data_IF_551483354871
#
_entry.id   IF_551483354871
#
_cell.length_a   1.000
_cell.length_b   1.000
_cell.length_c   1.000
_cell.angle_alpha   90.00
_cell.angle_beta   90.00
_cell.angle_gamma   90.00
#
_symmetry.space_group_name_H-M   'P 1'
#
loop_
_entity.id
_entity.type
_entity.pdbx_description
1 polymer ?
#
# COMPACT_ATOMS: atom_id res chain seq x y z
N UNK A 1 -12.22 43.56 -33.11
CA UNK A 1 -12.73 42.34 -32.77
C UNK A 1 -12.11 41.70 -31.62
N UNK A 2 -12.26 42.08 -30.60
CA UNK A 2 -11.56 41.22 -29.81
C UNK A 2 -12.33 39.90 -28.61
N UNK A 3 -11.35 38.99 -29.06
CA UNK A 3 -11.74 37.70 -28.38
C UNK A 3 -11.71 37.75 -26.78
N UNK A 4 -12.52 37.13 -26.49
CA UNK A 4 -13.21 36.84 -24.95
C UNK A 4 -12.15 35.28 -24.70
N UNK A 5 -12.07 34.95 -23.13
CA UNK A 5 -11.24 33.40 -23.13
C UNK A 5 -12.22 32.70 -22.21
N UNK A 6 -12.77 31.48 -22.77
CA UNK A 6 -13.90 30.64 -22.05
C UNK A 6 -13.52 30.31 -20.53
N UNK A 7 -14.09 30.61 -20.21
CA UNK A 7 -13.82 30.23 -18.60
C UNK A 7 -15.03 28.77 -17.90
N UNK A 8 -15.36 27.57 -18.11
CA UNK A 8 -15.88 26.37 -17.59
C UNK A 8 -16.03 26.63 -16.39
N UNK A 9 -16.56 28.02 -15.45
CA UNK A 9 -16.99 27.42 -14.19
C UNK A 9 -18.49 27.12 -14.58
N UNK A 10 -18.83 26.30 -14.13
CA UNK A 10 -20.62 26.48 -13.93
C UNK A 10 -20.92 24.70 -14.35
N UNK A 11 -20.45 23.31 -13.69
CA UNK A 11 -20.84 22.43 -13.44
C UNK A 11 -20.98 21.21 -12.33
N UNK A 12 -20.24 22.10 -11.23
CA UNK A 12 -20.65 21.26 -10.04
C UNK A 12 -21.41 22.19 -8.26
N UNK A 13 -22.47 22.03 -8.30
CA UNK A 13 -23.26 22.44 -7.23
C UNK A 13 -22.86 22.04 -5.53
N UNK A 14 -21.52 21.73 -5.90
CA UNK A 14 -21.30 21.39 -4.18
C UNK A 14 -20.40 21.31 -3.76
N UNK A 15 -19.33 22.23 -4.37
CA UNK A 15 -18.13 22.84 -3.53
C UNK A 15 -18.09 23.76 -2.44
N UNK A 16 -19.25 24.28 -1.81
CA UNK A 16 -19.62 25.06 -0.88
C UNK A 16 -19.31 24.70 0.47
N UNK A 17 -19.40 23.28 0.81
CA UNK A 17 -19.83 22.65 2.22
C UNK A 17 -17.87 22.00 2.48
N UNK A 18 -16.70 22.23 1.94
CA UNK A 18 -15.69 21.83 2.54
C UNK A 18 -14.47 22.74 2.86
N UNK A 19 -15.49 24.22 2.82
CA UNK A 19 -14.17 25.29 3.08
C UNK A 19 -14.66 25.70 4.71
N UNK A 20 -15.60 24.93 5.37
CA UNK A 20 -15.34 25.78 6.01
C UNK A 20 -14.80 24.58 7.54
N UNK A 21 -14.62 23.53 7.64
CA UNK A 21 -13.95 22.65 8.76
C UNK A 21 -12.59 22.14 8.92
N UNK A 22 -11.65 23.06 8.80
CA UNK A 22 -10.42 23.19 9.38
C UNK A 22 -10.75 24.40 10.38
N UNK A 23 -10.22 23.58 11.64
CA UNK A 23 -10.02 24.46 13.08
C UNK A 23 -8.66 25.46 13.00
N UNK A 24 -8.33 26.47 13.25
CA UNK A 24 -6.83 26.99 13.14
C UNK A 24 -5.90 26.47 14.05
N UNK A 25 -5.59 25.83 14.71
CA UNK A 25 -4.96 25.13 15.67
C UNK A 25 -4.08 24.00 14.92
N UNK A 26 -2.67 24.29 14.82
CA UNK A 26 -1.80 22.82 14.86
C UNK A 26 -1.86 22.93 13.13
N UNK A 27 -1.98 24.08 12.09
CA UNK A 27 -1.22 24.06 10.78
C UNK A 27 0.18 23.78 11.00
N UNK A 28 1.45 23.21 11.34
CA UNK A 28 2.56 23.18 10.66
C UNK A 28 2.69 23.17 9.29
N UNK A 29 2.65 24.25 8.86
CA UNK A 29 3.39 24.22 7.55
C UNK A 29 4.55 23.52 6.56
N UNK A 30 4.35 22.23 6.13
CA UNK A 30 5.46 21.92 5.24
C UNK A 30 4.94 22.72 4.09
N UNK A 31 5.75 23.35 2.99
CA UNK A 31 5.97 24.01 1.94
C UNK A 31 5.52 22.48 1.01
N UNK A 32 4.31 21.72 1.29
CA UNK A 32 4.12 20.43 1.11
C UNK A 32 3.50 20.24 -0.31
N UNK A 33 3.82 19.13 -0.84
CA UNK A 33 3.36 18.64 -2.75
C UNK A 33 2.19 18.07 -2.10
N UNK A 34 0.74 18.59 -2.83
CA UNK A 34 -0.40 18.62 -1.91
C UNK A 34 -0.96 17.01 -2.73
N UNK A 35 -0.99 16.11 -2.17
CA UNK A 35 -1.90 14.70 -2.41
C UNK A 35 -3.13 14.32 -1.82
N UNK A 36 -4.24 14.64 -2.89
CA UNK A 36 -5.50 14.63 -2.45
C UNK A 36 -6.12 13.09 -2.08
N UNK A 37 -5.01 12.03 -1.90
CA UNK A 37 -5.43 10.91 -1.31
C UNK A 37 -4.63 10.25 -0.33
N UNK A 38 -5.66 9.26 0.19
CA UNK A 38 -4.81 8.47 1.11
C UNK A 38 -3.96 7.37 1.01
N UNK A 39 -3.11 7.19 2.13
CA UNK A 39 -2.78 5.77 2.17
C UNK A 39 -3.19 4.20 1.92
N UNK A 40 -4.83 4.47 2.24
CA UNK A 40 -5.52 3.56 1.96
C UNK A 40 -5.67 3.05 0.57
N UNK A 41 -5.47 4.08 -0.38
CA UNK A 41 -5.75 4.24 -1.95
C UNK A 41 -4.03 3.45 -2.50
N UNK A 42 -2.97 3.70 -1.56
CA UNK A 42 -1.59 3.21 -2.21
C UNK A 42 -1.38 1.49 -1.60
N UNK A 43 -2.26 1.60 -0.53
CA UNK A 43 -2.03 0.20 0.09
C UNK A 43 -3.21 -0.67 -1.09
N UNK A 44 -4.47 -0.28 -1.98
CA UNK A 44 -5.02 -0.70 -2.61
C UNK A 44 -3.90 -0.88 -4.18
N UNK A 45 -3.74 -0.04 -4.51
CA UNK A 45 -2.88 0.04 -5.37
C UNK A 45 -1.41 -1.32 -5.77
N UNK A 46 -1.07 -1.15 -4.43
CA UNK A 46 -0.09 -2.40 -3.73
C UNK A 46 -0.56 -4.20 -3.85
N UNK A 47 -1.86 -3.54 -3.68
CA UNK A 47 -2.44 -5.05 -3.26
C UNK A 47 -2.93 -5.70 -4.64
N UNK A 48 -3.65 -4.50 -5.19
CA UNK A 48 -4.12 -5.40 -6.27
C UNK A 48 -3.17 -5.18 -7.48
N UNK A 49 -3.11 -6.63 -8.13
CA UNK A 49 -2.53 -6.85 -9.49
C UNK A 49 -2.74 -6.15 -10.64
N UNK A 50 -3.89 -5.68 -10.67
CA UNK A 50 -4.83 -4.90 -11.74
C UNK A 50 -4.28 -3.24 -11.76
N UNK A 51 -4.13 -2.81 -10.46
CA UNK A 51 -3.65 -1.57 -10.02
C UNK A 51 -2.05 -1.31 -10.11
N UNK A 52 -1.55 -2.60 -9.97
CA UNK A 52 -0.31 -2.33 -9.22
C UNK A 52 0.67 -2.05 -10.53
N UNK A 53 1.77 -0.87 -10.79
CA UNK A 53 2.38 -0.79 -11.77
C UNK A 53 3.36 -1.75 -12.05
N UNK A 54 3.59 -2.18 -13.73
CA UNK A 54 4.37 -3.26 -13.66
C UNK A 54 5.81 -2.74 -14.36
N UNK A 55 6.43 -1.41 -13.92
CA UNK A 55 7.78 -1.02 -13.86
C UNK A 55 8.25 -0.72 -12.68
N UNK A 56 7.79 -1.48 -11.78
CA UNK A 56 8.43 -1.16 -10.52
C UNK A 56 9.68 -0.91 -9.80
N UNK A 57 10.11 0.28 -9.43
CA UNK A 57 11.88 0.16 -9.32
C UNK A 57 11.92 0.73 -7.82
N UNK A 58 13.20 0.34 -7.61
CA UNK A 58 13.37 0.99 -6.05
C UNK A 58 13.52 2.34 -6.30
N UNK A 59 14.20 3.13 -4.57
CA UNK A 59 14.74 4.45 -4.94
C UNK A 59 16.16 4.48 -5.92
N UNK A 60 16.71 3.48 -5.75
CA UNK A 60 17.98 3.21 -6.24
C UNK A 60 18.07 2.73 -7.69
N UNK A 61 17.11 2.42 -8.11
CA UNK A 61 16.80 2.40 -9.45
C UNK A 61 16.92 1.10 -10.11
N UNK A 62 16.70 -0.13 -9.16
CA UNK A 62 16.98 -1.51 -9.26
C UNK A 62 15.52 -2.02 -9.59
N UNK A 63 15.22 -2.45 -10.57
CA UNK A 63 13.95 -3.74 -11.15
C UNK A 63 13.39 -4.10 -9.94
N UNK A 64 12.07 -4.29 -9.65
CA UNK A 64 11.32 -5.26 -8.88
C UNK A 64 10.10 -5.81 -9.28
N UNK A 65 10.17 -6.88 -8.65
CA UNK A 65 9.17 -7.50 -9.18
C UNK A 65 8.55 -8.29 -8.01
N UNK A 66 6.78 -8.13 -7.50
CA UNK A 66 6.11 -8.85 -6.64
C UNK A 66 5.86 -10.21 -6.77
N UNK A 67 6.19 -11.35 -6.38
CA UNK A 67 5.85 -12.35 -6.70
C UNK A 67 4.34 -12.23 -5.51
N UNK A 68 3.84 -11.89 -4.37
CA UNK A 68 3.53 -11.62 -3.29
C UNK A 68 3.16 -9.97 -2.92
N UNK A 69 2.19 -8.94 -2.76
CA UNK A 69 2.11 -8.15 -2.10
C UNK A 69 2.14 -8.50 -0.24
N UNK A 70 1.87 -9.68 0.13
CA UNK A 70 1.85 -10.11 1.46
C UNK A 70 -0.10 -9.96 1.71
N UNK A 71 -0.01 -10.16 3.31
CA UNK A 71 -1.76 -9.79 3.17
C UNK A 71 -1.86 -9.00 4.04
N UNK A 72 -2.65 -8.31 3.81
CA UNK A 72 -3.43 -6.82 4.04
C UNK A 72 -3.33 -7.02 6.18
N UNK A 73 -2.77 -6.26 6.45
CA UNK A 73 -2.84 -6.21 8.41
C UNK A 73 -4.58 -5.15 8.45
N UNK A 74 -5.41 -5.38 9.27
CA UNK A 74 -6.16 -4.53 9.08
C UNK A 74 -5.73 -4.02 10.99
N UNK A 75 -5.12 -4.10 11.77
CA UNK A 75 -4.38 -4.30 13.21
C UNK A 75 -2.96 -3.36 13.21
N UNK A 76 -3.04 -3.62 14.57
CA UNK A 76 -1.55 -2.49 14.68
C UNK A 76 -0.28 -3.37 14.07
N UNK A 77 0.22 -2.71 13.12
CA UNK A 77 1.46 -3.35 12.79
C UNK A 77 1.43 -2.71 11.20
N UNK A 78 2.57 -3.28 10.69
CA UNK A 78 2.88 -3.02 9.54
C UNK A 78 1.55 -3.44 8.43
N UNK A 79 1.15 -2.41 7.29
CA UNK A 79 0.14 -2.76 6.27
C UNK A 79 0.19 -3.76 5.90
N UNK A 80 1.10 -4.57 5.55
CA UNK A 80 0.96 -6.30 4.66
C UNK A 80 2.12 -6.89 5.45
N UNK A 81 1.86 -8.20 5.91
CA UNK A 81 2.63 -9.17 6.61
C UNK A 81 3.19 -9.95 4.87
N UNK A 82 4.26 -10.36 5.33
CA UNK A 82 4.95 -11.83 4.51
C UNK A 82 5.00 -11.25 2.90
N UNK A 83 5.13 -10.13 2.45
CA UNK A 83 5.34 -9.57 1.03
C UNK A 83 6.56 -10.40 0.71
N UNK A 84 6.60 -10.50 -0.55
CA UNK A 84 7.54 -11.46 -1.33
C UNK A 84 8.12 -10.97 -2.79
N UNK A 85 9.33 -9.98 -2.90
CA UNK A 85 9.46 -9.44 -3.70
C UNK A 85 11.72 -9.84 -4.27
N UNK A 86 11.22 -10.05 -5.92
CA UNK A 86 12.74 -10.00 -6.72
C UNK A 86 12.97 -8.73 -7.35
N UNK A 87 14.24 -8.26 -6.52
CA UNK A 87 15.00 -7.22 -7.02
C UNK A 87 16.19 -7.70 -7.58
N UNK A 88 16.35 -6.12 -8.35
CA UNK A 88 17.61 -6.61 -9.38
C UNK A 88 17.57 -7.00 -10.46
N UNK A 89 18.48 -7.19 -11.67
CA UNK A 89 18.84 -7.85 -12.56
C UNK A 89 19.34 -9.89 -12.00
N UNK A 90 19.88 -9.62 -11.05
CA UNK A 90 19.82 -11.16 -10.29
C UNK A 90 18.83 -11.51 -9.53
N UNK A 91 17.28 -10.77 -9.31
CA UNK A 91 16.25 -11.61 -8.87
C UNK A 91 16.62 -11.85 -7.34
N UNK A 92 17.55 -11.32 -7.09
CA UNK A 92 17.32 -11.34 -4.87
C UNK A 92 15.91 -11.28 -4.58
N UNK A 93 15.89 -12.43 -3.96
CA UNK A 93 14.38 -12.63 -3.12
C UNK A 93 14.58 -11.80 -2.15
N UNK A 94 13.77 -10.89 -1.59
CA UNK A 94 13.22 -10.50 -0.50
C UNK A 94 12.20 -10.64 0.25
N UNK A 95 12.22 -11.25 1.49
CA UNK A 95 10.94 -11.38 2.32
C UNK A 95 10.79 -10.37 3.31
N UNK A 96 9.99 -9.97 3.78
CA UNK A 96 9.05 -9.41 4.94
C UNK A 96 8.11 -8.85 5.08
N UNK A 97 7.35 -8.16 6.44
CA UNK A 97 6.53 -6.85 5.85
C UNK A 97 6.46 -6.01 5.07
N UNK A 98 5.65 -5.27 4.54
CA UNK A 98 5.25 -3.64 4.16
C UNK A 98 4.51 -2.93 4.37
N UNK A 99 5.42 -1.63 4.47
CA UNK A 99 4.69 -0.43 5.11
C UNK A 99 4.53 0.73 4.06
N UNK A 100 3.39 1.34 3.79
CA UNK A 100 3.03 2.66 3.00
C UNK A 100 2.77 3.59 3.28
N UNK A 101 3.61 4.75 2.94
CA UNK A 101 3.19 6.16 3.26
C UNK A 101 2.87 6.59 2.64
N UNK A 102 2.53 8.13 2.55
CA UNK A 102 2.20 9.11 1.08
C UNK A 102 4.02 9.81 1.20
N UNK A 103 4.52 10.05 2.11
CA UNK A 103 5.76 10.70 2.18
C UNK A 103 6.88 9.66 2.78
N UNK A 104 8.15 9.11 2.31
CA UNK A 104 9.25 8.77 3.34
C UNK A 104 9.57 9.22 4.81
N UNK A 105 9.15 10.50 5.28
CA UNK A 105 9.29 11.01 6.50
C UNK A 105 8.19 10.67 7.25
N UNK A 106 7.40 9.91 7.06
CA UNK A 106 5.95 9.36 7.77
C UNK A 106 6.58 8.63 8.36
N UNK A 107 7.74 7.61 8.00
CA UNK A 107 8.31 6.58 8.73
C UNK A 107 8.92 7.20 10.13
N UNK A 108 9.26 8.27 10.26
CA UNK A 108 9.93 9.08 11.49
C UNK A 108 9.24 9.39 11.99
N UNK A 109 7.84 10.25 11.59
CA UNK A 109 6.62 11.06 12.44
C UNK A 109 5.82 9.95 12.72
N UNK A 110 5.85 8.81 12.36
CA UNK A 110 4.80 7.84 13.19
C UNK A 110 5.89 6.64 14.02
N UNK A 111 7.07 7.31 14.31
CA UNK A 111 8.07 6.37 15.26
C UNK A 111 8.55 5.07 15.22
N UNK A 112 7.97 4.37 13.55
CA UNK A 112 8.19 3.17 13.34
C UNK A 112 9.42 2.31 13.60
N UNK A 113 10.89 3.46 13.77
CA UNK A 113 11.71 2.45 14.24
C UNK A 113 12.02 2.37 15.45
N UNK A 114 11.44 2.59 15.86
CA UNK A 114 11.00 2.45 17.88
C UNK A 114 10.26 1.55 18.01
N UNK A 115 9.47 0.78 16.93
CA UNK A 115 8.74 -0.20 17.35
C UNK A 115 8.62 -1.24 17.02
N UNK A 116 8.36 -2.50 18.01
CA UNK A 116 8.97 -3.78 17.55
C UNK A 116 8.25 -4.65 16.52
N UNK A 117 7.11 -3.79 16.33
CA UNK A 117 6.10 -4.73 15.68
C UNK A 117 6.59 -4.48 14.04
N UNK A 118 7.56 -3.44 13.61
CA UNK A 118 7.81 -2.84 12.06
C UNK A 118 9.35 -3.39 12.07
N UNK A 119 9.79 -4.16 13.13
CA UNK A 119 11.15 -4.69 12.54
C UNK A 119 11.31 -5.90 11.64
N UNK A 120 10.18 -6.66 11.37
CA UNK A 120 10.21 -7.07 10.12
C UNK A 120 9.83 -6.39 8.85
N UNK A 121 9.81 -5.04 8.77
CA UNK A 121 9.51 -4.66 7.74
C UNK A 121 10.38 -4.83 6.97
N UNK A 122 10.77 -4.93 5.40
CA UNK A 122 11.36 -4.98 4.38
C UNK A 122 11.06 -4.08 2.88
N UNK A 123 10.23 -3.89 3.26
CA UNK A 123 9.58 -3.30 1.71
C UNK A 123 8.86 -1.65 2.19
N UNK A 124 9.67 -0.85 2.08
CA UNK A 124 8.96 0.47 2.66
C UNK A 124 8.43 1.27 1.14
N UNK A 125 6.65 1.63 0.80
CA UNK A 125 6.77 2.03 0.00
C UNK A 125 6.01 3.29 0.28
N UNK A 126 6.42 4.28 -1.22
CA UNK A 126 6.08 5.36 -1.04
C UNK A 126 4.99 5.94 -2.40
N UNK A 127 4.39 7.05 -2.07
CA UNK A 127 3.83 7.84 -3.23
C UNK A 127 4.83 8.88 -3.80
N UNK A 128 5.51 9.79 -2.68
CA UNK A 128 6.56 10.70 -3.00
C UNK A 128 7.83 9.78 -3.25
N UNK A 129 9.09 9.56 -3.89
CA UNK A 129 9.93 9.59 -3.82
C UNK A 129 10.86 10.65 -2.64
N UNK A 130 10.81 9.61 -1.96
CA UNK A 130 12.18 10.65 -0.50
C UNK A 130 13.26 9.59 -0.45
N UNK A 131 14.47 9.61 -0.12
CA UNK A 131 15.33 9.09 0.14
C UNK A 131 15.83 9.29 1.62
N UNK A 132 15.12 8.44 2.23
CA UNK A 132 15.73 8.63 3.99
C UNK A 132 16.83 7.83 3.91
N UNK A 133 17.80 8.30 5.56
CA UNK A 133 18.99 7.14 5.28
C UNK A 133 18.36 5.99 5.85
N UNK A 134 19.38 4.50 5.61
CA UNK A 134 19.02 3.36 5.24
C UNK A 134 18.84 2.89 7.12
N UNK A 135 19.99 3.53 7.50
CA UNK A 135 20.28 3.36 9.51
C UNK A 135 18.52 3.43 10.08
N UNK A 136 17.93 3.81 9.70
CA UNK A 136 16.39 4.50 10.40
C UNK A 136 15.58 3.26 9.90
N UNK A 137 15.23 2.44 9.06
CA UNK A 137 14.52 1.34 9.17
C UNK A 137 15.43 -0.04 9.37
N UNK A 138 14.73 -1.03 9.34
CA UNK A 138 15.37 -2.24 9.84
C UNK A 138 16.29 -3.07 8.88
N UNK A 139 17.46 -3.60 8.91
CA UNK A 139 18.20 -3.96 7.91
C UNK A 139 18.24 -4.64 6.85
N UNK A 140 18.63 -4.09 5.20
CA UNK A 140 17.84 -4.85 4.25
C UNK A 140 16.16 -4.14 3.79
N UNK A 141 15.91 -3.70 4.48
CA UNK A 141 14.35 -2.26 3.87
C UNK A 141 14.88 -2.15 2.39
N UNK A 142 13.90 -2.33 1.62
CA UNK A 142 13.90 -1.53 0.64
C UNK A 142 13.00 -0.68 0.95
N UNK A 143 13.06 0.26 -0.57
CA UNK A 143 12.10 1.72 -0.72
C UNK A 143 12.08 1.95 -2.13
N UNK A 144 10.61 1.66 -2.42
CA UNK A 144 9.71 1.99 -3.74
C UNK A 144 8.69 3.21 -3.56
N UNK A 145 9.22 3.83 -4.64
CA UNK A 145 8.22 4.81 -4.86
C UNK A 145 7.23 5.14 -6.09
N UNK A 146 5.71 5.02 -5.78
CA UNK A 146 5.12 4.83 -7.22
C UNK A 146 4.83 6.11 -7.77
N UNK A 147 5.30 7.04 -7.46
CA UNK A 147 4.41 8.66 -8.59
C UNK A 147 5.03 8.68 -9.62
N UNK A 148 6.43 8.18 -9.90
CA UNK A 148 6.90 8.03 -11.38
C UNK A 148 6.53 6.95 -12.17
N UNK A 149 5.81 5.82 -11.94
CA UNK A 149 5.15 4.59 -12.36
C UNK A 149 3.88 4.24 -12.13
N UNK A 150 3.25 4.82 -11.17
CA UNK A 150 1.84 4.68 -11.27
C UNK A 150 1.28 5.69 -12.46
N UNK A 151 0.44 4.89 -13.00
CA UNK A 151 -0.46 5.32 -14.45
C UNK A 151 -2.10 5.22 -13.76
N UNK A 152 -2.56 4.28 -12.65
CA UNK A 152 -3.84 4.52 -12.27
C UNK A 152 -4.38 5.58 -11.88
N UNK A 153 -5.80 5.81 -12.47
CA UNK A 153 -6.46 7.01 -12.09
C UNK A 153 -6.84 6.44 -10.44
N UNK A 154 -6.09 7.42 -9.65
CA UNK A 154 -6.46 7.27 -8.01
C UNK A 154 -8.08 7.74 -7.87
N UNK A 155 -8.93 8.17 -8.42
CA UNK A 155 -9.92 8.62 -8.32
C UNK A 155 -11.02 7.60 -8.80
N UNK A 156 -10.93 6.68 -9.57
CA UNK A 156 -11.49 5.25 -9.90
C UNK A 156 -11.48 4.06 -9.05
N UNK A 157 -10.58 4.50 -7.70
CA UNK A 157 -10.28 3.33 -7.28
C UNK A 157 -11.59 3.24 -5.85
N UNK A 158 -12.23 2.33 -6.26
CA UNK A 158 -13.46 1.75 -5.20
C UNK A 158 -12.57 0.93 -3.60
N UNK A 159 -12.74 1.93 -2.99
CA UNK A 159 -12.06 1.77 -1.44
C UNK A 159 -12.90 0.46 -0.54
N UNK A 160 -13.99 0.63 -0.90
CA UNK A 160 -15.14 -0.41 -0.12
C UNK A 160 -14.62 -1.74 -0.77
N UNK A 161 -14.30 -2.00 -1.92
CA UNK A 161 -13.66 -3.41 -2.09
C UNK A 161 -12.57 -4.01 -1.15
N UNK A 162 -11.83 -2.69 -0.65
CA UNK A 162 -10.70 -3.37 -0.49
C UNK A 162 -10.44 -3.52 1.28
N UNK A 163 -9.77 -4.69 1.96
CA UNK A 163 -8.77 -5.42 1.25
C UNK A 163 -10.21 -6.74 1.17
N UNK A 164 -11.28 -6.69 0.57
CA UNK A 164 -12.14 -7.98 0.42
C UNK A 164 -12.18 -8.83 -0.93
N UNK A 165 -11.87 -7.67 -1.98
CA UNK A 165 -11.26 -7.97 -3.06
C UNK A 165 -10.09 -8.84 -3.13
N UNK A 166 -11.16 -10.09 -4.16
CA UNK A 166 -9.26 -11.23 -3.64
C UNK A 166 -8.63 -10.35 -5.15
N UNK A 167 -7.25 -11.08 -4.75
CA UNK A 167 -6.46 -10.41 -5.52
C UNK A 167 -6.91 -10.85 -7.21
N UNK A 168 -7.38 -10.45 -7.80
CA UNK A 168 -7.55 -11.49 -9.12
C UNK A 168 -6.04 -11.97 -10.01
N UNK A 169 -4.97 -13.00 -9.23
CA UNK A 169 -4.22 -13.69 -9.61
C UNK A 169 -4.32 -14.07 -11.24
N UNK A 170 -3.39 -14.12 -11.74
CA UNK A 170 -2.89 -14.82 -13.19
C UNK A 170 -3.22 -16.65 -12.50
N UNK A 171 -2.66 -16.82 -11.61
CA UNK A 171 -2.81 -18.41 -11.01
C UNK A 171 -4.40 -18.73 -10.65
N UNK A 172 -4.70 -19.57 -11.99
CA UNK A 172 -5.72 -20.61 -11.71
C UNK A 172 -5.55 -21.38 -10.22
N UNK A 173 -6.45 -21.05 -9.38
CA UNK A 173 -6.57 -21.53 -8.21
C UNK A 173 -6.98 -23.04 -8.51
N UNK A 174 -5.94 -24.09 -7.38
CA UNK A 174 -6.28 -25.57 -8.03
C UNK A 174 -7.95 -26.32 -7.83
N UNK A 175 -9.24 -25.21 -7.84
CA UNK A 175 -10.28 -25.84 -7.66
C UNK A 175 -10.68 -26.94 -9.13
N UNK A 176 -10.07 -26.79 -9.99
CA UNK A 176 -10.35 -27.39 -10.98
C UNK A 176 -10.15 -29.40 -10.75
N UNK A 177 -11.02 -29.50 -10.39
CA UNK A 177 -11.27 -31.36 -9.63
C UNK A 177 -11.71 -31.66 -8.00
N UNK A 178 -11.80 -30.36 -7.32
CA UNK A 178 -12.39 -30.77 -5.82
C UNK A 178 -13.47 -30.49 -5.99
N UNK A 179 -13.67 -31.51 -5.09
CA UNK A 179 -15.84 -31.51 -4.52
C UNK A 179 -15.65 -30.68 -4.09
N UNK A 180 -17.03 -30.00 -3.85
CA UNK A 180 -18.00 -28.97 -2.89
C UNK A 180 -17.33 -29.00 -1.27
N UNK A 181 -17.56 -30.18 -0.90
CA UNK A 181 -16.73 -30.58 0.58
C UNK A 181 -15.57 -30.09 0.86
N UNK A 182 -14.91 -30.52 -0.13
CA UNK A 182 -13.14 -31.14 0.10
C UNK A 182 -12.67 -29.63 -0.03
N UNK A 183 -13.33 -28.33 -0.95
CA UNK A 183 -13.29 -26.83 -0.66
C UNK A 183 -13.36 -25.89 0.66
N UNK A 184 -14.66 -26.63 1.62
CA UNK A 184 -15.25 -26.53 2.54
C UNK A 184 -14.11 -26.75 3.48
N UNK A 185 -14.02 -27.79 3.95
CA UNK A 185 -12.56 -29.02 4.83
C UNK A 185 -11.27 -27.97 4.68
N UNK A 186 -11.39 -27.45 3.73
CA UNK A 186 -9.75 -26.81 2.84
C UNK A 186 -10.17 -25.50 4.02
N UNK A 187 -10.92 -24.63 3.38
CA UNK A 187 -11.24 -23.18 4.05
C UNK A 187 -11.34 -23.21 5.78
N UNK A 188 -12.42 -23.83 5.91
CA UNK A 188 -12.26 -24.39 7.52
C UNK A 188 -11.34 -24.38 8.13
N UNK A 189 -10.13 -25.23 7.57
CA UNK A 189 -8.76 -25.57 8.24
C UNK A 189 -8.02 -24.05 8.08
N UNK A 190 -7.94 -23.47 6.72
CA UNK A 190 -7.05 -22.17 6.75
C UNK A 190 -7.99 -21.23 7.38
N UNK A 191 -8.97 -21.17 8.29
CA UNK A 191 -9.81 -20.72 8.77
C UNK A 191 -9.15 -21.37 10.37
N UNK A 192 -9.64 -21.97 10.95
CA UNK A 192 -8.81 -22.29 11.79
C UNK A 192 -7.30 -22.25 12.53
N UNK A 193 -6.40 -22.17 11.18
CA UNK A 193 -4.68 -22.02 11.71
C UNK A 193 -4.62 -20.94 11.19
N UNK A 194 -5.54 -19.43 10.93
CA UNK A 194 -5.70 -18.29 10.97
C UNK A 194 -5.82 -17.67 12.54
N UNK A 195 -6.98 -18.10 13.01
CA UNK A 195 -7.10 -18.21 14.23
C UNK A 195 -5.99 -17.99 15.44
N UNK A 196 -5.95 -20.06 14.76
CA UNK A 196 -4.67 -19.95 15.62
C UNK A 196 -3.24 -19.27 16.06
N UNK A 197 -2.90 -19.10 14.81
CA UNK A 197 -2.05 -18.06 14.81
C UNK A 197 -2.08 -16.92 15.26
N UNK A 198 -3.43 -16.52 15.32
CA UNK A 198 -3.91 -14.67 16.25
C UNK A 198 -3.47 -15.06 17.48
N UNK A 199 -4.19 -16.33 18.19
CA UNK A 199 -4.31 -16.65 19.78
C UNK A 199 -2.57 -16.73 20.16
N UNK A 200 -1.97 -17.47 19.32
CA UNK A 200 -0.18 -17.61 19.61
C UNK A 200 0.01 -15.95 19.72
N UNK A 201 0.07 -15.08 18.78
CA UNK A 201 0.32 -13.79 18.70
C UNK A 201 -0.37 -12.91 20.41
N UNK A 202 -1.55 -12.93 20.48
CA UNK A 202 -2.12 -12.37 22.00
C UNK A 202 -1.25 -13.09 23.03
N UNK A 203 -1.02 -13.80 23.23
CA UNK A 203 -0.33 -14.69 24.13
C UNK A 203 1.23 -14.44 24.59
N UNK A 204 1.30 -13.63 23.98
CA UNK A 204 3.12 -13.48 23.98
C UNK A 204 3.71 -11.97 23.93
#
# INVERSE_FOLDING_TARGET
>A
MSVHPFIPELSFSRAGAYRNWVSPHEAHETSGRYFPYTERHLQAVWFDDHLRPKNLKTVRGEPVIVENPGRWNLEAGPDFHGATLLIGRERRRIIGDAEVHIFASDWKNHQHGSDPRYAQVRVHITWFSGQLDESLFPPGTIQVALQDVCTVDLDSVDLSAYPYAEPRSKGTFPWAGMHPEQIVDWLERAGEERLRQKTVRMAS
#
